data_IF_908140164277
#
_entry.id   IF_908140164277
#
_cell.length_a   1.000
_cell.length_b   1.000
_cell.length_c   1.000
_cell.angle_alpha   90.00
_cell.angle_beta   90.00
_cell.angle_gamma   90.00
#
_symmetry.space_group_name_H-M   'P 1'
#
loop_
_entity.id
_entity.type
_entity.pdbx_description
1 polymer ?
#
# COMPACT_ATOMS: atom_id res chain seq x y z
N UNK A 1 -33.19 -11.54 -23.20
CA UNK A 1 -32.47 -10.08 -22.81
C UNK A 1 -31.55 -10.67 -22.24
N UNK A 2 -30.17 -10.85 -22.36
CA UNK A 2 -29.01 -11.35 -21.41
C UNK A 2 -28.87 -10.17 -20.75
N UNK A 3 -28.37 -9.96 -19.66
CA UNK A 3 -28.04 -8.40 -18.90
C UNK A 3 -26.35 -8.95 -19.55
N UNK A 4 -25.80 -7.73 -19.75
CA UNK A 4 -24.51 -7.47 -20.09
C UNK A 4 -23.97 -7.54 -18.74
N UNK A 5 -22.59 -7.96 -18.42
CA UNK A 5 -22.40 -8.00 -17.11
C UNK A 5 -21.75 -6.44 -17.37
N UNK A 6 -22.17 -5.52 -16.50
CA UNK A 6 -21.20 -3.78 -16.62
C UNK A 6 -19.92 -4.29 -16.11
N UNK A 7 -18.93 -4.28 -17.06
CA UNK A 7 -17.66 -3.61 -17.02
C UNK A 7 -17.71 -2.71 -15.60
N UNK A 8 -17.42 -2.77 -14.61
CA UNK A 8 -16.85 -1.25 -13.46
C UNK A 8 -15.38 -0.69 -14.13
N UNK A 9 -15.55 0.12 -14.68
CA UNK A 9 -14.36 0.98 -14.74
C UNK A 9 -13.60 0.57 -13.84
N UNK A 10 -12.07 0.10 -14.36
CA UNK A 10 -11.12 -0.25 -13.44
C UNK A 10 -10.45 1.16 -13.15
N UNK A 11 -11.31 1.45 -12.00
CA UNK A 11 -10.78 3.31 -11.81
C UNK A 11 -9.20 2.95 -10.95
N UNK A 12 -8.10 3.39 -11.07
CA UNK A 12 -6.90 3.07 -11.02
C UNK A 12 -7.04 4.40 -9.46
N UNK A 13 -7.22 3.70 -8.33
CA UNK A 13 -6.82 5.07 -7.42
C UNK A 13 -5.24 5.64 -7.70
N UNK A 14 -5.25 6.71 -6.95
CA UNK A 14 -4.75 7.88 -6.46
C UNK A 14 -4.44 7.31 -4.94
N UNK A 15 -2.80 6.70 -4.99
CA UNK A 15 -2.27 6.60 -3.79
C UNK A 15 -0.98 7.29 -3.48
N UNK A 16 -0.67 7.41 -2.30
CA UNK A 16 0.07 7.75 -1.49
C UNK A 16 1.72 6.87 -1.41
N UNK A 17 2.59 6.61 -1.94
CA UNK A 17 3.96 6.02 -1.70
C UNK A 17 4.80 6.75 -0.73
N UNK A 18 4.54 6.04 1.13
CA UNK A 18 5.17 7.09 2.05
C UNK A 18 6.84 6.05 2.46
N UNK A 19 7.34 6.68 1.99
CA UNK A 19 8.94 6.72 2.60
C UNK A 19 9.57 6.99 3.81
N UNK A 20 9.87 6.09 4.54
CA UNK A 20 10.82 6.66 5.88
C UNK A 20 11.89 7.57 5.25
N UNK A 21 12.21 8.64 5.58
CA UNK A 21 13.75 9.31 5.41
C UNK A 21 15.06 8.90 6.24
N UNK A 22 15.84 8.07 5.92
CA UNK A 22 16.75 8.28 6.84
C UNK A 22 18.01 9.53 6.58
N UNK A 23 17.68 10.26 7.37
CA UNK A 23 19.02 11.80 7.98
C UNK A 23 20.13 10.92 8.44
N UNK A 24 21.18 11.44 7.78
CA UNK A 24 22.50 10.86 8.07
C UNK A 24 22.60 11.70 9.20
N UNK A 25 22.10 12.65 9.94
CA UNK A 25 22.41 12.84 11.36
C UNK A 25 20.97 12.46 12.33
N UNK A 26 20.58 11.40 11.85
CA UNK A 26 19.54 11.24 13.05
C UNK A 26 20.26 10.71 13.99
N UNK A 27 19.90 11.51 15.58
CA UNK A 27 20.28 10.61 16.73
C UNK A 27 19.78 9.41 16.89
N UNK A 28 20.99 8.20 17.13
CA UNK A 28 20.23 7.11 17.55
C UNK A 28 19.19 6.93 18.77
N UNK A 29 19.16 8.21 19.44
CA UNK A 29 17.91 7.96 20.71
C UNK A 29 16.14 8.24 19.83
N UNK A 30 16.95 8.96 18.77
CA UNK A 30 15.46 9.86 18.10
C UNK A 30 14.55 8.76 17.08
N UNK A 31 13.99 8.06 17.95
CA UNK A 31 12.88 7.42 16.83
C UNK A 31 12.11 7.83 15.79
N UNK A 32 11.98 9.18 15.65
CA UNK A 32 10.56 10.01 15.04
C UNK A 32 11.70 9.91 13.33
N UNK A 33 10.78 9.58 12.72
CA UNK A 33 11.62 9.38 11.08
C UNK A 33 10.51 10.17 10.33
N UNK A 34 11.74 10.98 9.82
CA UNK A 34 10.56 12.09 8.82
C UNK A 34 9.93 10.85 7.89
N UNK A 35 8.62 11.37 7.32
CA UNK A 35 7.79 10.94 6.33
C UNK A 35 7.92 11.55 4.87
N UNK A 36 7.80 11.06 4.17
CA UNK A 36 7.83 11.69 3.16
C UNK A 36 6.76 11.14 2.36
N UNK A 37 5.40 11.72 1.58
CA UNK A 37 4.73 11.13 0.74
C UNK A 37 4.57 11.77 -0.36
N UNK A 38 4.47 10.41 -1.63
CA UNK A 38 4.49 10.95 -3.38
C UNK A 38 3.00 10.34 -3.28
N UNK A 39 2.63 11.38 -4.40
CA UNK A 39 1.36 10.95 -4.92
C UNK A 39 2.11 9.94 -6.43
N UNK A 40 0.78 9.17 -6.20
CA UNK A 40 1.41 7.72 -7.26
C UNK A 40 -0.03 7.96 -8.33
N UNK A 41 0.07 8.07 -9.38
CA UNK A 41 -1.10 8.24 -10.54
C UNK A 41 -0.83 6.95 -11.06
N UNK A 42 -2.34 6.13 -11.46
CA UNK A 42 -2.06 4.90 -12.00
C UNK A 42 -1.94 3.73 -11.63
N UNK A 43 -2.05 3.40 -10.41
CA UNK A 43 -1.81 2.26 -9.30
C UNK A 43 -2.86 1.03 -9.96
N UNK A 44 -2.83 -0.06 -9.83
CA UNK A 44 -3.89 -0.74 -9.70
C UNK A 44 -3.62 -1.57 -8.30
N UNK A 45 -4.92 -1.54 -7.88
CA UNK A 45 -4.92 -1.65 -6.57
C UNK A 45 -6.00 -3.60 -6.40
N UNK A 46 -5.76 -4.28 -5.54
CA UNK A 46 -6.58 -5.14 -5.45
C UNK A 46 -6.75 -5.66 -3.82
N UNK A 47 -7.88 -5.21 -3.33
CA UNK A 47 -8.26 -5.46 -2.18
C UNK A 47 -7.95 -7.02 -1.78
N UNK A 48 -7.10 -7.78 -0.63
CA UNK A 48 -7.61 -9.30 -0.57
C UNK A 48 -8.87 -9.66 0.31
N UNK A 49 -9.60 -10.21 0.21
CA UNK A 49 -11.26 -10.23 0.72
C UNK A 49 -11.00 -11.74 1.17
N UNK A 50 -10.84 -11.57 2.72
CA UNK A 50 -11.17 -13.30 3.48
C UNK A 50 -9.91 -14.10 3.85
N UNK A 51 -10.02 -14.30 5.05
CA UNK A 51 -8.45 -14.59 5.52
C UNK A 51 -7.74 -15.67 5.17
N UNK A 52 -8.41 -16.52 4.49
CA UNK A 52 -7.39 -17.73 3.72
C UNK A 52 -6.53 -16.45 2.41
N UNK A 53 -6.94 -16.01 1.66
CA UNK A 53 -6.39 -15.21 0.58
C UNK A 53 -5.17 -14.54 1.19
N UNK A 54 -5.11 -14.06 2.46
CA UNK A 54 -4.61 -12.89 3.13
C UNK A 54 -3.31 -13.64 3.85
N UNK A 55 -3.87 -15.01 4.23
CA UNK A 55 -2.41 -15.42 4.98
C UNK A 55 -1.97 -16.68 4.01
N UNK A 56 -2.30 -17.02 2.63
CA UNK A 56 -1.37 -17.10 1.46
C UNK A 56 -0.60 -16.22 1.08
N UNK A 57 -1.10 -15.21 0.86
CA UNK A 57 -0.45 -14.17 -0.24
C UNK A 57 0.72 -13.10 1.11
N UNK A 58 -0.02 -12.93 2.75
CA UNK A 58 0.66 -12.29 3.30
C UNK A 58 1.43 -12.82 4.64
N UNK A 59 0.92 -14.18 4.51
CA UNK A 59 0.93 -15.35 5.69
C UNK A 59 0.57 -14.78 7.18
N UNK A 60 -0.18 -13.65 7.02
CA UNK A 60 -1.33 -13.51 8.52
C UNK A 60 -2.70 -13.01 7.88
N UNK A 61 -3.56 -12.99 8.88
CA UNK A 61 -5.00 -12.37 8.77
C UNK A 61 -4.71 -10.26 9.17
N UNK A 62 -5.36 -9.63 8.59
CA UNK A 62 -5.29 -8.61 8.54
C UNK A 62 -6.58 -7.68 8.99
N UNK A 63 -6.97 -6.54 9.28
CA UNK A 63 -8.27 -6.06 9.26
C UNK A 63 -8.87 -5.58 7.24
N UNK A 64 -7.40 -4.92 6.98
CA UNK A 64 -7.15 -4.87 5.37
C UNK A 64 -6.47 -5.38 4.70
N UNK A 65 -6.19 -5.50 4.08
CA UNK A 65 -4.98 -5.96 2.84
C UNK A 65 -5.16 -5.80 1.56
N UNK A 66 -4.04 -5.52 0.42
CA UNK A 66 -3.97 -5.38 -0.89
C UNK A 66 -2.39 -5.56 -1.35
N UNK A 67 -2.71 -6.00 -3.01
CA UNK A 67 -1.83 -6.35 -3.60
C UNK A 67 -2.39 -4.93 -4.65
N UNK A 68 -1.05 -4.09 -4.75
CA UNK A 68 -0.74 -2.60 -5.27
C UNK A 68 -0.03 -3.30 -6.73
N UNK A 69 0.03 -2.53 -7.69
CA UNK A 69 0.99 -2.98 -8.99
C UNK A 69 1.46 -1.44 -9.20
N UNK A 70 2.24 -1.54 -9.47
CA UNK A 70 3.09 -0.60 -10.24
C UNK A 70 3.47 -0.72 -11.46
N UNK A 71 3.79 0.38 -12.36
CA UNK A 71 4.22 0.30 -13.83
C UNK A 71 5.40 0.82 -14.09
N UNK A 72 5.94 1.17 -13.08
CA UNK A 72 7.70 1.33 -12.51
C UNK A 72 8.18 1.16 -12.00
N UNK A 73 9.73 1.06 -11.86
CA UNK A 73 10.27 0.52 -9.90
C UNK A 73 10.08 1.60 -9.04
N UNK A 74 9.48 1.22 -8.40
CA UNK A 74 9.17 2.30 -7.14
C UNK A 74 9.45 1.24 -6.02
N UNK A 75 9.78 2.33 -4.41
CA UNK A 75 9.75 1.71 -3.40
C UNK A 75 8.78 2.42 -2.24
N UNK A 76 8.39 2.04 -1.15
CA UNK A 76 7.73 2.67 -0.54
C UNK A 76 7.87 1.62 1.05
N UNK A 77 7.97 2.37 2.53
CA UNK A 77 7.52 1.40 3.79
C UNK A 77 6.07 1.57 4.02
N UNK A 78 5.31 2.40 3.27
CA UNK A 78 4.15 2.60 3.68
C UNK A 78 2.97 2.86 2.30
N UNK A 79 2.16 2.58 2.04
CA UNK A 79 0.67 3.13 1.21
C UNK A 79 -0.50 4.00 2.06
N UNK A 80 -0.87 5.09 1.45
CA UNK A 80 -2.20 5.52 1.67
C UNK A 80 -2.59 5.86 0.77
N UNK A 81 -4.23 5.63 0.39
CA UNK A 81 -5.42 6.07 -0.15
C UNK A 81 -5.57 7.55 -0.52
N UNK A 82 -5.75 7.90 -1.28
CA UNK A 82 -6.79 9.46 -1.70
C UNK A 82 -7.99 9.46 -1.13
N UNK A 83 -8.45 10.47 -0.32
CA UNK A 83 -9.96 10.43 0.32
C UNK A 83 -9.76 9.88 1.59
N UNK A 84 -8.57 9.27 2.07
CA UNK A 84 -8.38 8.97 3.32
C UNK A 84 -7.38 9.36 4.22
N UNK A 85 -6.18 9.56 3.59
CA UNK A 85 -5.20 10.16 3.91
C UNK A 85 -4.94 11.23 3.98
N UNK A 86 -4.46 11.73 5.57
CA UNK A 86 -4.06 13.01 6.01
C UNK A 86 -2.80 13.46 6.27
N UNK A 87 -2.47 14.19 5.08
CA UNK A 87 -1.19 14.39 5.07
C UNK A 87 -0.25 15.37 5.90
N UNK A 88 -0.75 16.11 7.01
CA UNK A 88 -0.45 16.29 8.65
C UNK A 88 -0.46 15.71 9.61
N UNK A 89 -1.29 14.71 9.78
CA UNK A 89 -1.34 13.51 10.60
C UNK A 89 -0.61 12.41 10.02
N UNK A 90 -0.61 12.19 8.86
CA UNK A 90 0.51 11.16 8.30
C UNK A 90 -0.13 9.93 8.46
N UNK A 91 -1.44 10.11 8.47
CA UNK A 91 -2.88 8.77 8.90
C UNK A 91 -4.17 9.21 7.89
N UNK A 92 -4.82 7.95 7.76
CA UNK A 92 -4.12 6.61 7.65
C UNK A 92 -3.23 6.01 6.83
N UNK A 93 -2.04 4.93 7.37
CA UNK A 93 -1.29 4.66 6.19
C UNK A 93 -1.01 3.22 6.85
N UNK A 94 -1.06 2.21 5.30
CA UNK A 94 -0.56 0.80 5.59
C UNK A 94 0.38 0.37 5.52
N UNK A 95 1.24 -0.47 5.92
CA UNK A 95 2.49 -0.85 6.34
C UNK A 95 2.79 -1.93 4.87
N UNK A 96 3.79 -1.86 4.07
CA UNK A 96 4.15 -2.37 3.27
C UNK A 96 5.12 -3.28 3.76
N UNK A 97 4.26 -5.13 3.80
CA UNK A 97 4.88 -5.92 4.05
C UNK A 97 5.84 -6.52 3.28
N UNK A 98 6.19 -6.56 2.14
CA UNK A 98 6.62 -7.36 0.82
C UNK A 98 6.81 -6.29 -0.36
N UNK A 99 8.12 -6.01 -0.73
CA UNK A 99 8.12 -5.59 -1.87
C UNK A 99 8.89 -6.53 -3.07
N UNK A 100 7.90 -6.42 -4.26
CA UNK A 100 8.76 -7.21 -5.34
C UNK A 100 8.34 -6.67 -6.45
N UNK A 101 10.18 -6.99 -6.82
CA UNK A 101 10.47 -6.05 -8.42
C UNK A 101 10.64 -6.82 -9.39
N UNK A 102 9.92 -6.01 -10.89
CA UNK A 102 10.24 -6.70 -11.66
C UNK A 102 10.76 -5.94 -12.77
N UNK A 103 11.04 -6.13 -13.87
CA UNK A 103 11.96 -5.19 -14.57
C UNK A 103 11.37 -4.28 -15.38
N UNK A 104 10.09 -3.73 -15.07
CA UNK A 104 9.64 -2.62 -15.19
C UNK A 104 8.11 -2.25 -14.29
N UNK A 105 8.37 -3.34 -13.34
CA UNK A 105 6.80 -3.26 -12.45
C UNK A 105 7.51 -3.44 -11.18
N UNK A 106 6.61 -2.22 -10.00
CA UNK A 106 6.79 -3.15 -8.51
C UNK A 106 5.62 -4.07 -8.52
N UNK A 107 5.45 -4.67 -7.84
CA UNK A 107 4.45 -5.19 -6.75
C UNK A 107 4.28 -5.04 -5.05
N UNK A 108 3.76 -4.44 -4.78
CA UNK A 108 3.32 -4.31 -3.30
C UNK A 108 2.49 -4.99 -2.43
N UNK A 109 3.08 -5.57 -1.21
CA UNK A 109 1.84 -6.78 -0.85
C UNK A 109 1.85 -4.91 0.76
N UNK A 110 0.52 -4.71 0.59
CA UNK A 110 -0.33 -4.25 1.90
C UNK A 110 -0.53 -4.33 2.51
N UNK A 111 -0.69 -3.82 3.98
CA UNK A 111 -1.90 -4.44 5.18
C UNK A 111 -1.82 -3.37 6.22
N UNK A 112 -3.00 -3.09 6.63
CA UNK A 112 -3.41 -2.49 7.60
C UNK A 112 -3.12 -3.34 9.41
N UNK A 113 -3.83 -3.42 10.43
CA UNK A 113 -3.97 -4.08 11.92
C UNK A 113 -4.04 -5.69 11.67
N UNK A 114 -2.74 -6.21 11.93
CA UNK A 114 -2.80 -7.47 12.10
C UNK A 114 -3.90 -8.01 13.13
N UNK A 115 -4.75 -8.81 12.45
CA UNK A 115 -5.86 -9.37 13.80
C UNK A 115 -5.18 -10.05 15.12
N UNK A 116 -5.44 -9.94 15.42
CA UNK A 116 -4.62 -11.06 16.57
C UNK A 116 -5.90 -11.92 17.08
N UNK A 117 -5.41 -13.01 17.29
CA UNK A 117 -6.17 -14.61 17.48
C UNK A 117 -6.81 -14.45 18.96
#
# INVERSE_FOLDING_TARGET
>A
MTTEGAYLPLIRPIIYLIRKVNDPKDDVLNHTKTLVATKFYGARVTELNGSQEQINVIGKQYDRSWVIRLNCPETADYVAFDGEYDEKKQSPKYIVKQVRHHKSRTTLYVAGTEVKP
#
